data_IF_041788963801
#
_entry.id   IF_041788963801
#
_cell.length_a   1.000
_cell.length_b   1.000
_cell.length_c   1.000
_cell.angle_alpha   90.00
_cell.angle_beta   90.00
_cell.angle_gamma   90.00
#
_symmetry.space_group_name_H-M   'P 1'
#
loop_
_entity.id
_entity.type
_entity.pdbx_description
1 polymer ?
#
# COMPACT_ATOMS: atom_id res chain seq x y z
N UNK A 1 39.47 -19.28 -38.97
CA UNK A 1 38.46 -20.43 -38.01
C UNK A 1 38.16 -19.06 -37.12
N UNK A 2 36.93 -19.19 -37.43
CA UNK A 2 35.42 -18.96 -36.97
C UNK A 2 35.27 -18.84 -35.22
N UNK A 3 35.22 -17.80 -34.56
CA UNK A 3 35.02 -17.35 -33.09
C UNK A 3 32.93 -16.61 -33.71
N UNK A 4 32.26 -17.53 -33.93
CA UNK A 4 30.80 -17.49 -33.98
C UNK A 4 30.33 -18.58 -33.04
N UNK A 5 29.53 -18.31 -32.27
CA UNK A 5 28.53 -18.82 -30.94
C UNK A 5 28.86 -19.35 -29.66
N UNK A 6 29.06 -18.67 -29.04
CA UNK A 6 27.53 -18.37 -27.77
C UNK A 6 27.37 -17.44 -27.32
N UNK A 7 27.40 -16.51 -27.18
CA UNK A 7 26.52 -15.47 -26.25
C UNK A 7 25.04 -15.46 -26.86
N UNK A 8 24.69 -16.46 -26.16
CA UNK A 8 23.73 -16.64 -25.61
C UNK A 8 22.89 -14.84 -24.92
N UNK A 9 23.01 -13.94 -25.82
CA UNK A 9 22.44 -12.88 -25.34
C UNK A 9 21.16 -13.60 -24.23
N UNK A 10 20.69 -13.21 -23.16
CA UNK A 10 19.96 -13.71 -22.23
C UNK A 10 18.77 -12.10 -22.94
N UNK A 11 18.20 -12.24 -23.40
CA UNK A 11 17.23 -11.33 -24.04
C UNK A 11 16.44 -11.54 -22.59
N UNK A 12 16.82 -10.67 -21.59
CA UNK A 12 15.97 -10.18 -20.44
C UNK A 12 14.62 -9.75 -20.99
N UNK A 13 13.58 -10.63 -21.48
CA UNK A 13 12.26 -10.10 -21.87
C UNK A 13 11.77 -9.22 -20.60
N UNK A 14 12.04 -7.76 -20.68
CA UNK A 14 11.41 -6.96 -19.91
C UNK A 14 9.82 -7.56 -19.73
N UNK A 15 9.66 -8.07 -19.15
CA UNK A 15 8.13 -8.09 -18.81
C UNK A 15 8.02 -6.89 -18.66
N UNK A 16 6.55 -6.13 -19.58
CA UNK A 16 6.78 -5.01 -19.45
C UNK A 16 5.18 -5.12 -18.43
N UNK A 17 5.62 -4.74 -16.51
CA UNK A 17 4.39 -5.50 -15.88
C UNK A 17 3.17 -4.73 -16.11
N UNK A 18 2.17 -5.63 -16.25
CA UNK A 18 0.68 -4.74 -16.15
C UNK A 18 0.53 -4.27 -15.36
N UNK A 19 -0.09 -3.25 -15.48
CA UNK A 19 -1.08 -1.94 -14.76
C UNK A 19 -1.12 -3.11 -13.15
N UNK A 20 -2.16 -4.03 -13.30
CA UNK A 20 -2.50 -4.75 -12.50
C UNK A 20 -0.61 -5.55 -11.53
N UNK A 21 0.24 -6.24 -12.07
CA UNK A 21 1.44 -6.35 -11.41
C UNK A 21 2.03 -5.17 -10.96
N UNK A 22 1.99 -3.84 -11.58
CA UNK A 22 2.62 -2.71 -10.83
C UNK A 22 1.96 -2.51 -9.41
N UNK A 23 0.15 -2.31 -9.64
CA UNK A 23 -0.37 -2.20 -8.61
C UNK A 23 -0.22 -3.32 -7.28
N UNK A 24 0.06 -4.43 -7.57
CA UNK A 24 0.53 -5.57 -7.03
C UNK A 24 1.28 -5.12 -6.24
N UNK A 25 2.53 -4.92 -6.29
CA UNK A 25 3.97 -4.52 -5.91
C UNK A 25 3.93 -3.70 -5.55
N UNK A 26 3.16 -2.39 -5.48
CA UNK A 26 2.85 -1.22 -4.67
C UNK A 26 2.01 -1.86 -3.43
N UNK A 27 1.07 -2.27 -3.38
CA UNK A 27 0.21 -2.77 -2.10
C UNK A 27 1.03 -3.93 -1.45
N UNK A 28 1.66 -4.63 -1.88
CA UNK A 28 2.18 -5.56 -1.26
C UNK A 28 3.55 -4.52 -0.60
N UNK A 29 4.09 -4.24 -1.13
CA UNK A 29 5.24 -3.51 -0.55
C UNK A 29 4.95 -2.28 0.90
N UNK A 30 3.55 -1.39 0.56
CA UNK A 30 3.10 -1.29 2.09
C UNK A 30 2.39 -1.62 2.36
N UNK A 31 1.89 -2.78 2.48
CA UNK A 31 1.73 -3.44 3.60
C UNK A 31 2.48 -4.13 4.45
N UNK A 32 4.00 -4.64 3.52
CA UNK A 32 5.16 -5.32 4.30
C UNK A 32 5.59 -4.17 5.76
N UNK A 33 5.05 -3.01 4.81
CA UNK A 33 6.22 -1.79 5.40
C UNK A 33 5.55 -1.56 6.92
N UNK A 34 4.11 -1.50 7.06
CA UNK A 34 3.05 -1.50 8.11
C UNK A 34 2.96 -1.95 8.80
N UNK A 35 3.05 -3.26 8.59
CA UNK A 35 3.06 -4.44 9.50
C UNK A 35 4.42 -4.94 9.57
N UNK A 36 5.20 -4.92 10.72
CA UNK A 36 6.68 -5.12 11.42
C UNK A 36 7.08 -6.76 11.18
N UNK A 37 5.75 -6.97 12.11
CA UNK A 37 5.82 -8.38 12.52
C UNK A 37 5.30 -9.35 11.84
N UNK A 38 6.23 -10.01 10.55
CA UNK A 38 5.97 -11.66 10.14
C UNK A 38 6.77 -12.28 9.93
N UNK A 39 7.27 -13.82 9.99
CA UNK A 39 7.89 -14.50 9.94
C UNK A 39 7.62 -14.61 8.72
N UNK A 40 6.56 -14.98 7.69
CA UNK A 40 6.51 -15.42 6.69
C UNK A 40 5.26 -14.63 6.46
N UNK A 41 5.65 -14.67 4.85
CA UNK A 41 4.19 -14.05 3.55
C UNK A 41 3.20 -14.83 4.06
N UNK A 42 2.79 -15.44 4.40
CA UNK A 42 1.44 -16.10 4.14
C UNK A 42 0.57 -15.51 5.59
N UNK A 43 1.47 -15.29 6.44
CA UNK A 43 1.18 -14.25 7.97
C UNK A 43 0.47 -12.74 7.50
N UNK A 44 1.02 -12.13 6.33
CA UNK A 44 0.87 -11.05 6.45
C UNK A 44 -0.78 -10.51 6.39
N UNK A 45 -1.61 -11.16 6.07
CA UNK A 45 -3.32 -10.75 6.27
C UNK A 45 -3.39 -11.01 7.34
N UNK A 46 -3.17 -12.00 7.88
CA UNK A 46 -3.50 -12.31 9.90
C UNK A 46 -2.76 -11.03 10.38
N UNK A 47 -1.40 -10.86 10.17
CA UNK A 47 -1.24 -9.72 11.27
C UNK A 47 -1.91 -8.53 10.89
N UNK A 48 -2.08 -7.79 9.81
CA UNK A 48 -2.85 -6.56 9.45
C UNK A 48 -3.93 -6.88 10.12
N UNK A 49 -4.78 -7.89 9.55
CA UNK A 49 -6.13 -7.79 10.50
C UNK A 49 -6.27 -7.72 12.24
N UNK A 50 -5.29 -8.37 12.61
CA UNK A 50 -4.90 -8.03 13.97
C UNK A 50 -4.60 -6.37 14.54
N UNK A 51 -4.11 -5.46 13.35
CA UNK A 51 -3.74 -4.48 13.57
C UNK A 51 -4.89 -3.65 13.45
N UNK A 52 -5.67 -4.00 12.28
CA UNK A 52 -7.23 -3.00 12.41
C UNK A 52 -7.93 -3.32 12.96
N UNK A 53 -7.59 -5.07 14.17
CA UNK A 53 -8.74 -4.94 15.15
C UNK A 53 -8.39 -3.89 16.56
N UNK A 54 -7.00 -3.48 16.24
CA UNK A 54 -6.46 -2.98 17.41
C UNK A 54 -6.64 -1.55 17.29
N UNK A 55 -6.39 -0.87 15.90
CA UNK A 55 -7.17 0.18 15.58
C UNK A 55 -8.70 0.64 15.28
N UNK A 56 -9.57 -0.09 15.60
CA UNK A 56 -10.47 -0.13 15.80
C UNK A 56 -11.16 -0.42 17.27
N UNK A 57 -9.89 -0.89 18.45
CA UNK A 57 -9.89 -0.94 19.98
C UNK A 57 -9.90 0.80 20.44
N UNK A 58 -8.48 1.37 19.52
CA UNK A 58 -8.03 2.44 20.07
C UNK A 58 -9.06 3.62 19.72
N UNK A 59 -9.56 3.48 18.58
CA UNK A 59 -10.58 4.42 18.35
C UNK A 59 -11.73 4.06 19.12
N UNK A 60 -12.19 2.77 19.76
CA UNK A 60 -13.49 2.97 20.38
C UNK A 60 -13.14 3.92 22.07
N UNK A 61 -11.88 3.50 22.29
CA UNK A 61 -11.44 4.14 23.55
C UNK A 61 -11.10 5.68 23.11
N UNK A 62 -11.09 6.00 22.41
CA UNK A 62 -10.78 7.74 22.64
C UNK A 62 -11.89 8.11 21.95
N UNK A 63 -13.04 7.13 21.30
CA UNK A 63 -14.46 7.72 21.26
C UNK A 63 -15.61 7.96 22.51
N UNK A 64 -14.95 6.62 23.04
CA UNK A 64 -16.41 6.84 24.64
C UNK A 64 -15.19 8.42 25.76
N UNK A 65 -14.02 8.70 25.45
CA UNK A 65 -13.27 9.85 26.24
C UNK A 65 -13.50 11.01 25.48
N UNK A 66 -14.12 11.13 24.33
CA UNK A 66 -14.89 12.60 23.68
C UNK A 66 -15.27 13.73 24.77
N UNK A 67 -15.18 14.73 24.87
CA UNK A 67 -15.44 16.15 25.63
C UNK A 67 -15.19 16.87 25.22
N UNK A 68 -16.22 17.84 24.33
CA UNK A 68 -15.79 19.18 23.86
C UNK A 68 -15.38 20.25 24.95
N UNK A 69 -15.63 19.88 25.98
CA UNK A 69 -15.50 20.90 27.24
C UNK A 69 -13.58 20.91 27.87
N UNK A 70 -13.30 20.02 27.63
CA UNK A 70 -11.58 19.99 28.03
C UNK A 70 -10.79 19.50 26.55
N UNK A 71 -9.98 20.47 27.04
CA UNK A 71 -8.59 20.28 26.11
C UNK A 71 -8.83 18.57 25.86
N UNK A 72 -8.14 18.25 26.88
CA UNK A 72 -8.09 16.18 27.07
C UNK A 72 -9.47 15.97 26.15
N UNK A 73 -10.60 16.63 25.99
CA UNK A 73 -11.25 15.45 25.30
C UNK A 73 -11.64 16.12 23.90
N UNK A 74 -10.89 17.02 23.71
CA UNK A 74 -10.49 17.91 22.04
C UNK A 74 -9.63 16.82 21.70
N UNK A 75 -8.59 16.40 22.15
CA UNK A 75 -7.33 15.54 22.12
C UNK A 75 -7.79 14.06 21.27
N UNK A 76 -8.47 13.47 22.25
CA UNK A 76 -9.61 12.48 22.30
C UNK A 76 -10.36 12.49 20.46
N UNK A 77 -10.64 13.22 20.36
CA UNK A 77 -11.39 13.70 19.43
C UNK A 77 -10.54 13.52 17.91
N UNK A 78 -9.48 14.45 17.91
CA UNK A 78 -8.46 14.34 17.05
C UNK A 78 -7.86 13.00 17.00
N UNK A 79 -7.40 12.48 18.14
CA UNK A 79 -7.01 11.34 18.15
C UNK A 79 -8.25 9.96 17.71
N UNK A 80 -9.33 10.47 18.04
CA UNK A 80 -10.33 8.89 17.17
C UNK A 80 -10.72 8.99 15.75
N UNK A 81 -10.41 10.37 15.43
CA UNK A 81 -10.68 11.23 13.99
C UNK A 81 -8.75 10.41 12.53
N UNK A 82 -8.13 10.75 13.33
CA UNK A 82 -6.72 10.31 13.37
C UNK A 82 -7.08 8.70 12.89
N UNK A 83 -7.06 8.18 14.03
CA UNK A 83 -6.82 6.29 14.08
C UNK A 83 -8.30 5.72 13.39
N UNK A 84 -9.54 6.49 13.00
CA UNK A 84 -10.45 5.89 12.43
C UNK A 84 -9.89 5.68 10.79
N UNK A 85 -9.23 6.68 10.21
CA UNK A 85 -8.36 7.55 9.32
C UNK A 85 -7.42 6.40 9.10
N UNK A 86 -6.64 5.87 9.65
CA UNK A 86 -5.21 5.09 9.44
C UNK A 86 -5.99 3.91 9.64
N UNK A 87 -7.52 3.27 10.62
CA UNK A 87 -7.97 1.81 10.48
C UNK A 87 -8.76 2.09 8.58
N UNK A 88 -9.59 2.77 8.30
CA UNK A 88 -9.96 2.95 6.95
C UNK A 88 -9.16 2.65 5.66
N UNK A 89 -7.95 3.31 5.96
CA UNK A 89 -6.76 3.56 5.15
C UNK A 89 -6.38 1.34 4.82
N UNK A 90 -5.75 0.91 5.83
CA UNK A 90 -5.52 -0.10 6.10
C UNK A 90 -6.13 -0.98 5.43
N UNK A 91 -7.69 -0.83 5.89
CA UNK A 91 -8.75 -1.61 5.49
C UNK A 91 -9.12 -1.57 3.77
N UNK A 92 -8.65 -0.72 3.32
CA UNK A 92 -8.93 -0.41 2.04
C UNK A 92 -7.39 -1.01 1.18
N UNK A 93 -6.35 -1.13 1.99
CA UNK A 93 -5.65 -1.51 1.30
C UNK A 93 -5.25 -3.60 1.71
N UNK A 94 -6.11 -3.91 2.85
CA UNK A 94 -6.01 -4.97 2.93
C UNK A 94 -7.01 -5.90 2.12
N UNK A 95 -8.37 -5.23 1.33
CA UNK A 95 -8.97 -5.58 0.59
C UNK A 95 -8.53 -5.18 -0.98
N UNK A 96 -8.04 -4.42 -0.94
CA UNK A 96 -7.05 -4.16 -2.66
C UNK A 96 -5.95 -5.48 -2.51
N UNK A 97 -5.38 -5.77 -1.50
CA UNK A 97 -4.44 -7.31 -1.34
C UNK A 97 -5.08 -8.01 -1.78
N UNK A 98 -6.41 -8.35 -1.02
CA UNK A 98 -7.40 -9.67 -1.63
C UNK A 98 -7.50 -9.51 -2.80
N UNK A 99 -7.93 -8.55 -3.59
CA UNK A 99 -8.75 -8.61 -5.12
C UNK A 99 -7.37 -8.61 -5.56
N UNK A 100 -6.26 -8.17 -5.47
CA UNK A 100 -4.76 -8.24 -5.94
C UNK A 100 -4.44 -9.88 -6.41
N UNK A 101 -4.86 -10.46 -5.88
CA UNK A 101 -4.27 -11.87 -5.07
C UNK A 101 -5.63 -13.13 -6.26
N UNK A 102 -6.86 -12.44 -6.68
CA UNK A 102 -7.53 -13.07 -7.23
C UNK A 102 -7.49 -13.06 -9.02
N UNK A 103 -6.62 -13.98 -9.47
CA UNK A 103 -6.13 -13.77 -11.18
C UNK A 103 -6.78 -13.55 -11.82
N UNK A 104 -8.57 -14.11 -11.64
CA UNK A 104 -9.63 -14.11 -12.63
C UNK A 104 -10.18 -12.88 -12.67
N UNK A 105 -9.45 -11.81 -11.65
CA UNK A 105 -10.12 -10.04 -11.82
C UNK A 105 -9.37 -9.10 -13.01
N UNK A 106 -7.88 -9.83 -12.49
CA UNK A 106 -6.99 -9.49 -13.23
C UNK A 106 -7.47 -8.75 -14.85
N UNK A 107 -7.81 -9.07 -15.75
CA UNK A 107 -8.55 -8.24 -17.03
C UNK A 107 -9.50 -7.21 -16.38
N UNK A 108 -10.19 -7.30 -15.71
CA UNK A 108 -11.44 -6.40 -15.26
C UNK A 108 -10.53 -5.34 -14.28
N UNK A 109 -9.52 -5.52 -13.52
CA UNK A 109 -8.65 -4.50 -12.75
C UNK A 109 -8.44 -3.62 -13.98
N UNK A 110 -7.66 -4.70 -14.67
CA UNK A 110 -6.65 -4.17 -15.67
C UNK A 110 -7.44 -3.05 -16.95
N UNK A 111 -8.86 -3.58 -17.24
CA UNK A 111 -9.14 -2.20 -17.40
C UNK A 111 -10.27 -1.23 -17.00
N UNK A 112 -10.40 -1.16 -15.86
CA UNK A 112 -10.89 0.27 -14.86
C UNK A 112 -9.65 0.86 -14.57
N UNK A 113 -8.22 0.59 -14.39
CA UNK A 113 -6.71 1.11 -14.69
C UNK A 113 -6.42 1.48 -15.38
N UNK A 114 -6.88 1.53 -16.72
CA UNK A 114 -6.36 2.43 -17.79
C UNK A 114 -6.77 4.15 -17.68
N UNK A 115 -7.72 4.19 -17.24
CA UNK A 115 -8.15 5.57 -17.22
C UNK A 115 -7.02 6.38 -15.69
N UNK A 116 -5.94 5.51 -15.28
CA UNK A 116 -5.13 6.04 -14.17
C UNK A 116 -4.26 4.95 -14.16
N UNK A 117 -3.92 4.65 -15.58
CA UNK A 117 -2.54 4.31 -16.41
C UNK A 117 -0.95 5.56 -15.66
N UNK A 118 -1.36 6.34 -16.11
CA UNK A 118 -0.46 7.24 -15.74
C UNK A 118 0.08 7.57 -14.73
N UNK A 119 -0.77 7.25 -13.71
CA UNK A 119 -0.54 8.11 -12.15
C UNK A 119 -0.39 6.20 -11.60
N UNK A 120 -0.57 4.96 -12.35
CA UNK A 120 -0.43 4.07 -11.31
C UNK A 120 1.32 3.92 -11.39
N UNK A 121 1.59 4.02 -13.07
CA UNK A 121 2.97 4.08 -13.70
C UNK A 121 3.94 5.34 -12.41
N UNK A 122 3.15 6.19 -12.81
CA UNK A 122 4.22 7.56 -11.91
C UNK A 122 4.38 6.61 -10.73
N UNK A 123 3.33 6.16 -9.57
CA UNK A 123 3.57 5.61 -8.11
C UNK A 123 4.77 4.51 -7.93
N UNK A 124 4.51 4.06 -9.45
CA UNK A 124 5.47 2.55 -9.62
C UNK A 124 7.14 2.60 -9.50
N UNK A 125 7.11 3.93 -10.51
CA UNK A 125 8.25 4.26 -10.70
C UNK A 125 9.13 4.75 -9.39
N UNK A 126 8.11 6.40 -9.00
CA UNK A 126 8.75 6.70 -7.88
C UNK A 126 9.40 5.68 -6.52
N UNK A 127 8.16 4.81 -6.43
CA UNK A 127 8.71 3.51 -5.25
C UNK A 127 9.85 3.13 -5.62
N UNK A 128 9.80 2.80 -7.08
CA UNK A 128 11.14 2.03 -7.36
C UNK A 128 12.63 2.74 -6.98
N UNK A 129 12.22 4.42 -7.49
CA UNK A 129 13.40 5.12 -7.42
C UNK A 129 13.51 5.40 -5.67
N UNK A 130 12.52 5.55 -5.02
CA UNK A 130 12.83 5.87 -3.49
C UNK A 130 13.49 4.69 -2.88
N UNK A 131 12.91 3.57 -3.22
CA UNK A 131 14.23 2.23 -2.81
C UNK A 131 15.55 2.51 -2.96
N UNK A 132 15.63 3.26 -3.96
CA UNK A 132 17.22 3.50 -4.06
C UNK A 132 17.75 4.54 -3.37
N UNK A 133 17.54 5.15 -3.22
CA UNK A 133 17.73 6.43 -2.18
C UNK A 133 18.04 6.26 -0.86
N UNK A 134 18.61 6.95 0.05
CA UNK A 134 19.20 7.20 0.71
C UNK A 134 18.47 8.73 2.14
N UNK A 135 17.44 8.57 2.58
CA UNK A 135 16.56 9.48 2.96
C UNK A 135 16.92 9.36 4.25
N UNK A 136 16.68 10.65 4.91
CA UNK A 136 16.50 10.72 6.13
C UNK A 136 15.43 10.41 6.87
N UNK A 137 15.40 9.58 8.45
CA UNK A 137 14.11 8.67 9.03
C UNK A 137 12.94 9.38 8.65
N UNK A 138 13.75 11.34 9.26
CA UNK A 138 12.28 11.72 9.81
C UNK A 138 11.39 12.22 8.17
N UNK A 139 11.76 12.26 7.32
CA UNK A 139 11.38 12.65 6.06
C UNK A 139 10.64 11.47 5.67
N UNK A 140 11.20 10.44 5.90
CA UNK A 140 10.76 8.82 5.08
C UNK A 140 9.00 8.94 5.59
N UNK A 141 8.50 9.45 7.12
CA UNK A 141 7.18 9.30 7.28
C UNK A 141 6.38 10.56 6.64
N UNK A 142 7.10 11.56 6.24
CA UNK A 142 6.11 12.37 5.77
C UNK A 142 6.31 11.61 4.39
N UNK A 143 7.07 11.50 3.63
CA UNK A 143 7.03 10.39 2.23
C UNK A 143 5.78 9.57 1.82
N UNK A 144 5.60 8.68 2.72
CA UNK A 144 4.63 7.56 3.30
C UNK A 144 3.42 8.00 3.76
N UNK A 145 3.43 8.89 4.22
CA UNK A 145 1.77 9.93 4.30
C UNK A 145 1.37 10.50 2.60
N UNK A 146 2.33 11.07 2.08
CA UNK A 146 2.22 11.50 0.75
C UNK A 146 2.16 10.45 -0.18
N UNK A 147 2.51 9.65 -0.25
CA UNK A 147 2.26 8.40 -1.31
C UNK A 147 1.14 7.90 -0.85
N UNK A 148 0.57 7.71 0.35
CA UNK A 148 -0.54 6.66 0.90
C UNK A 148 -1.93 7.80 -0.03
N UNK A 149 -1.50 9.19 0.43
CA UNK A 149 -2.54 10.17 -0.14
C UNK A 149 -2.82 9.73 -1.86
N UNK A 150 -2.07 9.92 -2.26
CA UNK A 150 -1.88 9.24 -3.89
C UNK A 150 -2.56 7.61 -4.13
N UNK A 151 -2.06 7.00 -3.59
CA UNK A 151 -2.21 5.71 -3.82
C UNK A 151 -3.94 5.63 -3.44
N UNK A 152 -4.50 5.93 -1.88
CA UNK A 152 -5.80 5.23 -1.71
C UNK A 152 -6.70 5.94 -3.12
N UNK A 153 -7.24 6.70 -3.92
CA UNK A 153 -7.90 7.53 -4.95
C UNK A 153 -8.11 5.72 -5.36
N UNK A 154 -6.79 5.31 -5.56
CA UNK A 154 -6.28 4.06 -6.99
C UNK A 154 -6.98 3.14 -6.29
N UNK A 155 -7.07 2.40 -5.39
CA UNK A 155 -7.36 1.58 -4.35
C UNK A 155 -8.95 1.69 -4.19
N UNK A 156 -9.11 2.70 -4.06
CA UNK A 156 -10.79 3.22 -4.06
C UNK A 156 -11.82 2.66 -5.15
N UNK A 157 -10.98 2.87 -6.26
CA UNK A 157 -11.37 2.11 -7.77
C UNK A 157 -11.84 0.55 -8.28
N UNK A 158 -10.43 0.14 -7.76
CA UNK A 158 -10.78 -1.59 -7.32
C UNK A 158 -11.80 -1.70 -6.59
N UNK A 159 -12.29 -1.05 -5.63
CA UNK A 159 -13.63 -1.55 -5.09
C UNK A 159 -15.15 -1.57 -6.07
#
# INVERSE_FOLDING_TARGET
MFFQSFTKRQMETVIKKDLYDQLQHIVVTILSGEVTNHFQANHILYSANIQLAELKEIASYHRKNINMHSEVGQFHKDAYDMTIKKANQLQLIIDSYVTLHIDLERERINHRLRFLDDKVVSLYNELIEFKNQTILPQLEESYWGAYKTDLMPILAELR
#
